data_IF_490943857704
#
_entry.id   IF_490943857704
#
_cell.length_a   1.000
_cell.length_b   1.000
_cell.length_c   1.000
_cell.angle_alpha   90.00
_cell.angle_beta   90.00
_cell.angle_gamma   90.00
#
_symmetry.space_group_name_H-M   'P 1'
#
loop_
_entity.id
_entity.type
_entity.pdbx_description
1 polymer ?
#
# COMPACT_ATOMS: atom_id res chain seq x y z
N UNK A 1 -2.02 -40.86 -16.53
CA UNK A 1 -2.10 -40.28 -15.65
C UNK A 1 -1.05 -39.14 -15.59
N UNK A 2 -0.44 -38.68 -16.69
CA UNK A 2 0.66 -37.92 -16.69
C UNK A 2 1.05 -36.53 -17.91
N UNK A 3 -0.19 -36.46 -18.56
CA UNK A 3 -0.72 -35.73 -19.62
C UNK A 3 -0.96 -34.54 -18.69
N UNK A 4 -1.65 -34.15 -17.61
CA UNK A 4 -2.74 -33.32 -16.88
C UNK A 4 -1.62 -32.51 -16.19
N UNK A 5 -0.75 -33.16 -15.70
CA UNK A 5 1.07 -32.37 -14.65
C UNK A 5 1.79 -31.33 -15.75
N UNK A 6 1.96 -31.95 -17.53
CA UNK A 6 2.92 -31.36 -18.16
C UNK A 6 1.94 -29.76 -18.35
N UNK A 7 0.56 -29.79 -18.54
CA UNK A 7 0.13 -28.63 -18.88
C UNK A 7 0.15 -27.49 -17.71
N UNK A 8 0.69 -27.68 -16.38
CA UNK A 8 0.08 -26.77 -15.63
C UNK A 8 2.07 -25.92 -15.70
N UNK A 9 2.67 -26.52 -15.41
CA UNK A 9 4.29 -26.11 -15.50
C UNK A 9 4.62 -24.99 -16.75
N UNK A 10 3.83 -25.63 -17.80
CA UNK A 10 3.96 -24.74 -19.39
C UNK A 10 3.25 -23.61 -18.84
N UNK A 11 2.36 -23.15 -18.18
CA UNK A 11 1.63 -21.92 -18.41
C UNK A 11 2.81 -20.90 -17.11
N UNK A 12 3.34 -21.55 -16.56
CA UNK A 12 4.27 -20.30 -16.05
C UNK A 12 5.38 -20.59 -16.22
N UNK A 13 5.98 -21.37 -17.65
CA UNK A 13 7.60 -21.01 -18.42
C UNK A 13 6.76 -19.51 -19.32
N UNK A 14 6.17 -19.73 -20.09
CA UNK A 14 5.66 -18.92 -20.96
C UNK A 14 6.81 -16.96 -20.87
N UNK A 15 7.12 -16.88 -21.82
CA UNK A 15 7.98 -15.30 -21.29
C UNK A 15 7.13 -14.03 -21.74
N UNK A 16 5.79 -14.77 -22.40
CA UNK A 16 5.44 -13.20 -22.77
C UNK A 16 4.26 -12.95 -20.85
N UNK A 17 3.59 -14.09 -20.48
CA UNK A 17 3.14 -13.66 -19.17
C UNK A 17 4.18 -13.20 -18.22
N UNK A 18 5.23 -13.25 -17.96
CA UNK A 18 6.13 -12.97 -16.94
C UNK A 18 6.96 -11.09 -17.54
N UNK A 19 6.60 -10.73 -18.80
CA UNK A 19 6.92 -9.67 -19.55
C UNK A 19 5.52 -8.79 -19.29
N UNK A 20 4.26 -8.93 -19.45
CA UNK A 20 3.43 -8.48 -19.28
C UNK A 20 3.27 -8.45 -17.40
N UNK A 21 3.47 -9.24 -16.61
CA UNK A 21 3.52 -8.90 -15.06
C UNK A 21 4.64 -8.12 -14.60
N UNK A 22 5.53 -7.66 -15.87
CA UNK A 22 6.35 -6.77 -15.69
C UNK A 22 6.27 -4.85 -16.32
N UNK A 23 5.46 -5.25 -17.00
CA UNK A 23 4.85 -4.49 -17.60
C UNK A 23 3.61 -3.63 -16.58
N UNK A 24 2.47 -4.73 -16.10
CA UNK A 24 1.30 -4.65 -15.19
C UNK A 24 2.52 -3.82 -14.15
N UNK A 25 3.63 -4.42 -12.96
CA UNK A 25 3.95 -3.78 -12.25
C UNK A 25 4.75 -2.07 -12.54
N UNK A 26 5.24 -2.29 -13.54
CA UNK A 26 5.52 -0.97 -14.12
C UNK A 26 4.83 0.26 -13.79
N UNK A 27 3.49 0.02 -14.18
CA UNK A 27 2.02 0.64 -14.84
C UNK A 27 1.77 1.23 -13.36
N UNK A 28 1.84 -0.03 -12.59
CA UNK A 28 1.16 0.33 -11.18
C UNK A 28 2.08 1.14 -10.11
N UNK A 29 3.58 1.03 -10.31
CA UNK A 29 4.67 1.82 -9.71
C UNK A 29 4.35 3.08 -10.31
N UNK A 30 4.26 3.57 -11.58
CA UNK A 30 4.18 5.20 -12.40
C UNK A 30 2.76 5.82 -11.73
N UNK A 31 1.73 4.81 -11.85
CA UNK A 31 0.56 5.27 -11.15
C UNK A 31 0.14 6.04 -9.97
N UNK A 32 0.75 4.85 -9.07
CA UNK A 32 1.28 5.36 -7.64
C UNK A 32 2.02 6.14 -7.29
N UNK A 33 3.45 6.26 -8.03
CA UNK A 33 3.98 7.64 -8.29
C UNK A 33 3.08 9.09 -8.49
N UNK A 34 2.37 9.23 -9.34
CA UNK A 34 1.43 10.02 -10.14
C UNK A 34 0.17 10.33 -9.04
N UNK A 35 -0.47 9.30 -8.31
CA UNK A 35 -1.55 9.66 -7.06
C UNK A 35 -0.11 10.18 -5.89
N UNK A 36 0.66 9.74 -5.54
CA UNK A 36 0.96 10.74 -4.34
C UNK A 36 1.95 11.42 -4.33
N UNK A 37 2.09 11.84 -5.56
CA UNK A 37 2.49 13.64 -5.93
C UNK A 37 1.26 14.11 -5.81
N UNK A 38 0.60 14.00 -6.04
CA UNK A 38 -1.04 14.61 -6.03
C UNK A 38 -1.47 15.02 -4.34
N UNK A 39 -0.34 14.54 -3.37
CA UNK A 39 -0.77 15.10 -1.78
C UNK A 39 1.08 15.08 -1.41
N UNK A 40 1.63 15.77 -2.11
CA UNK A 40 2.76 16.23 -1.66
C UNK A 40 4.07 15.39 -1.81
N UNK A 41 3.61 13.43 -1.43
CA UNK A 41 4.14 12.55 -1.38
C UNK A 41 4.99 11.62 -1.89
N UNK A 42 6.12 11.83 -1.85
CA UNK A 42 7.48 11.48 -3.22
C UNK A 42 8.10 9.93 -2.36
N UNK A 43 8.25 9.53 -3.50
CA UNK A 43 8.98 8.02 -3.30
C UNK A 43 10.31 7.71 -2.13
N UNK A 44 10.79 8.53 -2.10
CA UNK A 44 12.19 8.72 -1.08
C UNK A 44 11.78 8.83 0.45
N UNK A 45 10.12 9.61 0.32
CA UNK A 45 10.24 9.54 1.77
C UNK A 45 9.16 8.10 2.42
N UNK A 46 9.31 7.57 1.36
CA UNK A 46 8.54 5.79 1.74
C UNK A 46 10.04 4.98 2.26
N UNK A 47 11.35 5.34 1.52
CA UNK A 47 12.32 4.67 2.28
C UNK A 47 12.42 4.07 3.75
N UNK A 48 11.45 5.05 4.52
CA UNK A 48 11.38 4.18 5.99
C UNK A 48 10.97 2.82 6.30
N UNK A 49 11.55 2.44 6.96
CA UNK A 49 11.00 0.62 7.50
C UNK A 49 10.31 0.92 8.74
N UNK A 50 9.45 1.00 9.30
CA UNK A 50 9.04 0.67 10.47
C UNK A 50 9.39 -0.58 11.14
N UNK A 51 9.62 -0.94 12.55
CA UNK A 51 10.22 -1.94 13.71
C UNK A 51 9.02 -3.05 12.55
N UNK A 52 9.34 -4.39 13.45
CA UNK A 52 8.23 -5.35 12.78
C UNK A 52 7.21 -5.16 13.83
N UNK A 53 7.05 -4.88 14.81
CA UNK A 53 6.28 -4.95 15.96
C UNK A 53 5.06 -3.85 14.98
N UNK A 54 5.78 -2.20 14.72
CA UNK A 54 5.27 -1.17 14.29
C UNK A 54 4.57 -1.39 13.13
N UNK A 55 4.85 -2.40 12.51
CA UNK A 55 4.58 -2.59 10.91
C UNK A 55 3.85 -3.07 10.89
N UNK A 56 3.11 -3.75 11.92
CA UNK A 56 1.86 -4.83 11.72
C UNK A 56 0.51 -3.51 12.03
N UNK A 57 0.84 -2.87 13.13
CA UNK A 57 -0.06 -1.93 13.54
C UNK A 57 -0.44 -0.40 12.14
N UNK A 58 0.67 -0.01 11.80
CA UNK A 58 0.60 0.58 10.54
C UNK A 58 0.30 0.34 9.61
N UNK A 59 -0.41 -1.07 9.28
CA UNK A 59 -0.41 -1.57 8.33
C UNK A 59 -2.14 -1.82 8.75
N UNK A 60 -2.72 -2.35 9.59
CA UNK A 60 -3.88 -2.06 10.12
C UNK A 60 -4.51 -0.49 10.08
N UNK A 61 -3.78 0.34 10.54
CA UNK A 61 -4.13 1.39 10.18
C UNK A 61 -4.73 2.14 8.93
N UNK A 62 -3.56 2.12 7.80
CA UNK A 62 -3.71 2.12 6.99
C UNK A 62 -4.94 1.32 5.83
N UNK A 63 -4.97 0.14 6.34
CA UNK A 63 -6.50 -0.31 6.06
C UNK A 63 -7.95 0.01 6.70
N UNK A 64 -7.35 0.70 7.74
CA UNK A 64 -8.96 1.34 8.44
C UNK A 64 -8.75 2.53 7.11
N UNK A 65 -8.16 3.21 7.33
CA UNK A 65 -8.16 4.23 6.35
C UNK A 65 -8.39 4.22 4.97
N UNK A 66 -8.03 3.37 4.51
CA UNK A 66 -8.26 2.69 2.81
C UNK A 66 -9.82 2.32 2.84
N UNK A 67 -10.89 2.07 3.71
CA UNK A 67 -12.03 1.47 3.93
C UNK A 67 -12.70 3.15 4.10
N UNK A 68 -11.82 4.18 4.37
CA UNK A 68 -12.89 5.27 4.67
C UNK A 68 -12.24 6.52 3.72
N UNK A 69 -12.74 6.90 2.77
CA UNK A 69 -12.26 7.43 1.31
C UNK A 69 -12.35 9.38 2.04
N UNK A 70 -13.57 9.18 2.63
CA UNK A 70 -13.42 10.69 3.05
C UNK A 70 -11.53 10.88 4.20
N UNK A 71 -11.86 10.42 4.99
CA UNK A 71 -10.52 10.01 6.29
C UNK A 71 -8.82 9.97 4.83
N UNK A 72 -9.25 9.07 4.05
CA UNK A 72 -8.17 9.12 3.34
C UNK A 72 -7.81 10.51 2.62
N UNK A 73 -8.86 11.03 2.12
CA UNK A 73 -8.24 12.49 1.23
C UNK A 73 -8.02 13.92 2.24
N UNK A 74 -8.78 13.35 3.71
CA UNK A 74 -8.19 14.32 4.96
C UNK A 74 -6.75 13.92 5.27
N UNK A 75 -6.49 13.14 5.52
CA UNK A 75 -5.25 13.18 5.96
C UNK A 75 -4.06 12.95 4.51
N UNK A 76 -4.71 12.87 3.62
CA UNK A 76 -3.73 13.35 2.50
C UNK A 76 -3.13 14.64 1.94
N UNK A 77 -4.46 15.40 2.47
CA UNK A 77 -4.57 16.55 2.08
C UNK A 77 -4.25 18.10 2.64
N UNK A 78 -4.85 17.94 4.30
CA UNK A 78 -5.15 18.84 5.12
C UNK A 78 -4.05 18.76 6.46
N UNK A 79 -3.73 17.12 6.21
CA UNK A 79 -2.81 16.91 8.02
C UNK A 79 -3.67 17.70 8.97
N UNK A 80 -5.00 17.18 9.07
CA UNK A 80 -5.49 17.54 10.03
C UNK A 80 -5.65 16.80 11.21
N UNK A 81 -4.76 18.15 12.54
CA UNK A 81 -4.60 17.29 13.54
C UNK A 81 -5.73 17.01 14.55
N UNK A 82 -7.32 17.54 14.25
CA UNK A 82 -8.51 16.57 14.09
C UNK A 82 -9.17 15.70 13.97
N UNK A 83 -8.47 15.05 12.52
CA UNK A 83 -8.56 13.45 11.65
C UNK A 83 -7.63 12.52 12.46
N UNK A 84 -6.38 12.92 12.43
CA UNK A 84 -5.38 12.25 13.23
C UNK A 84 -5.62 12.01 14.44
N UNK A 85 -6.03 12.80 15.45
CA UNK A 85 -6.73 12.63 16.97
C UNK A 85 -8.11 11.80 16.70
N UNK A 86 -8.86 11.90 16.28
CA UNK A 86 -9.97 11.17 16.00
C UNK A 86 -9.49 9.61 15.51
N UNK A 87 -8.78 9.37 14.64
CA UNK A 87 -8.17 8.22 14.10
C UNK A 87 -7.59 7.75 14.97
N UNK A 88 -6.74 8.36 15.75
CA UNK A 88 -5.43 7.97 16.75
C UNK A 88 -6.40 7.27 18.11
N UNK A 89 -7.77 7.64 18.50
CA UNK A 89 -8.46 7.21 19.40
C UNK A 89 -9.15 6.13 18.67
N UNK A 90 -9.56 5.97 17.50
CA UNK A 90 -10.10 4.92 16.61
C UNK A 90 -9.79 3.81 16.73
N UNK A 91 -8.01 3.97 16.53
CA UNK A 91 -7.18 2.63 16.42
C UNK A 91 -6.56 2.31 17.43
N UNK A 92 -6.85 3.15 18.57
CA UNK A 92 -5.76 2.84 19.82
C UNK A 92 -4.50 2.99 19.97
N UNK A 93 -3.81 3.90 19.10
CA UNK A 93 -2.78 4.44 19.29
C UNK A 93 -2.47 6.05 19.62
N UNK A 94 -1.41 6.70 19.79
CA UNK A 94 -0.88 7.83 19.91
C UNK A 94 -0.91 8.86 18.66
N UNK A 95 -1.03 10.27 19.15
CA UNK A 95 -1.47 11.32 17.87
C UNK A 95 0.14 10.67 17.24
N UNK A 96 1.68 10.95 18.10
CA UNK A 96 2.92 11.07 17.62
C UNK A 96 2.90 9.93 16.97
N UNK A 97 2.81 8.79 17.14
CA UNK A 97 2.72 7.45 16.07
C UNK A 97 1.84 7.88 14.85
N UNK A 98 0.82 8.25 14.49
CA UNK A 98 0.33 8.90 13.47
C UNK A 98 1.10 9.83 12.48
N UNK A 99 1.86 11.02 13.53
CA UNK A 99 2.52 12.54 12.92
C UNK A 99 3.83 11.44 11.90
N UNK A 100 4.39 10.82 12.94
CA UNK A 100 5.75 10.31 12.22
C UNK A 100 5.50 9.43 11.55
N UNK A 101 4.61 8.42 11.54
CA UNK A 101 4.43 7.31 10.02
C UNK A 101 2.89 7.82 9.08
N UNK A 102 2.89 9.31 8.73
CA UNK A 102 1.80 9.53 8.11
C UNK A 102 1.89 9.23 6.56
N UNK A 103 3.26 9.79 6.23
CA UNK A 103 3.66 9.66 4.93
C UNK A 103 3.53 7.86 4.47
N UNK A 104 3.52 6.90 5.43
CA UNK A 104 3.72 5.38 5.07
C UNK A 104 1.84 5.04 5.40
N UNK A 105 1.28 5.42 6.20
CA UNK A 105 0.04 5.04 6.20
C UNK A 105 -0.64 5.67 5.09
N UNK A 106 -0.43 6.94 4.68
CA UNK A 106 -1.23 7.48 3.55
C UNK A 106 -0.97 6.51 2.31
N UNK A 107 0.13 6.40 1.66
CA UNK A 107 1.29 5.20 0.69
C UNK A 107 0.63 4.01 0.86
N UNK A 108 0.26 3.56 1.77
CA UNK A 108 -0.35 2.36 1.92
C UNK A 108 -1.63 2.21 1.96
N UNK A 109 -2.47 2.73 2.42
CA UNK A 109 -3.86 3.22 2.19
C UNK A 109 -4.48 3.15 1.07
N UNK A 110 -3.53 3.71 -0.24
CA UNK A 110 -3.66 3.93 -1.45
C UNK A 110 -3.16 2.71 -2.28
N UNK A 111 -2.11 2.10 -1.74
CA UNK A 111 -1.92 0.75 -2.04
C UNK A 111 -3.25 -0.16 -2.08
N UNK A 112 -3.92 -0.29 -1.23
CA UNK A 112 -5.42 -1.10 -0.22
C UNK A 112 -6.29 -0.78 -1.36
N UNK A 113 -6.72 0.52 -1.34
CA UNK A 113 -7.86 1.40 -1.97
C UNK A 113 -7.80 1.37 -3.59
N UNK A 114 -6.71 1.20 -3.91
CA UNK A 114 -6.45 1.66 -5.47
C UNK A 114 -6.11 0.70 -6.39
N UNK A 115 -6.10 0.67 -7.37
CA UNK A 115 -5.78 -0.63 -8.78
C UNK A 115 -4.69 -1.52 -8.88
N UNK A 116 -3.84 -2.01 -7.29
CA UNK A 116 -2.97 -2.21 -7.22
C UNK A 116 -2.24 -3.39 -7.22
N UNK A 117 -3.24 -4.50 -7.68
CA UNK A 117 -2.83 -5.93 -7.47
C UNK A 117 -1.58 -6.60 -7.14
N UNK A 118 -0.56 -6.19 -7.91
CA UNK A 118 0.49 -6.43 -7.86
C UNK A 118 1.57 -6.17 -6.72
N UNK A 119 1.34 -4.72 -5.98
CA UNK A 119 1.80 -4.07 -5.09
C UNK A 119 0.89 -4.91 -4.02
N UNK A 120 -0.05 -4.81 -4.21
CA UNK A 120 -0.88 -6.07 -2.81
C UNK A 120 -0.36 -6.96 -2.39
N UNK A 121 -0.40 -7.52 -3.55
CA UNK A 121 0.34 -9.34 -3.42
C UNK A 121 1.69 -9.43 -2.89
N UNK A 122 2.57 -8.35 -3.02
CA UNK A 122 3.84 -8.40 -2.74
C UNK A 122 3.93 -8.37 -0.94
N UNK A 123 3.01 -7.44 -0.88
CA UNK A 123 3.15 -6.42 0.63
C UNK A 123 2.29 -7.72 1.25
N UNK A 124 1.50 -8.16 1.04
CA UNK A 124 1.01 -9.66 1.53
C UNK A 124 1.89 -10.56 1.50
N UNK A 125 2.72 -10.28 1.23
CA UNK A 125 3.90 -11.84 1.14
C UNK A 125 5.23 -11.21 1.63
N UNK A 126 5.15 -10.36 1.95
CA UNK A 126 6.41 -9.80 3.11
C UNK A 126 6.35 -9.27 4.23
N UNK A 127 5.20 -9.71 4.89
CA UNK A 127 4.33 -9.50 5.86
C UNK A 127 3.70 -10.98 6.40
#
# INVERSE_FOLDING_TARGET
MLLMKVTKEWKNLLPWKRANDSVQRQHEILHLKQRLETYDIQFPNLAYRPSDVETQTLMEISKTVALNNELLKQLSSEKELAVELSLAHRVGTTLQILQDHLTFIVAMAHIFSGPYPSLRAYISHTI
#
